data_IF_493409319127
#
_entry.id   IF_493409319127
#
_cell.length_a   1.000
_cell.length_b   1.000
_cell.length_c   1.000
_cell.angle_alpha   90.00
_cell.angle_beta   90.00
_cell.angle_gamma   90.00
#
_symmetry.space_group_name_H-M   'P 1'
#
loop_
_entity.id
_entity.type
_entity.pdbx_description
1 polymer ?
#
# COMPACT_ATOMS: atom_id res chain seq x y z
N UNK A 1 -4.88 -3.69 -12.15
CA UNK A 1 -4.38 -2.64 -10.74
C UNK A 1 -4.85 -2.66 -9.96
N UNK A 2 -4.28 -3.39 -8.74
CA UNK A 2 -4.74 -3.49 -7.16
C UNK A 2 -4.03 -2.21 -6.81
N UNK A 3 -5.17 -1.66 -5.32
CA UNK A 3 -4.65 -0.11 -5.08
C UNK A 3 -4.50 -0.74 -3.63
N UNK A 4 -3.76 -0.55 -3.19
CA UNK A 4 -3.24 -0.08 -1.55
C UNK A 4 -4.33 -0.38 -1.13
N UNK A 5 -5.32 0.33 -0.80
CA UNK A 5 -6.75 0.36 0.16
C UNK A 5 -7.31 -1.25 -0.22
N UNK A 6 -7.77 -1.77 -1.64
CA UNK A 6 -8.13 -3.28 -2.08
C UNK A 6 -6.73 -4.09 -1.35
N UNK A 7 -5.89 -4.17 -1.25
CA UNK A 7 -4.94 -4.79 -1.05
C UNK A 7 -4.95 -5.09 0.72
N UNK A 8 -5.03 -4.03 1.64
CA UNK A 8 -5.68 -3.77 2.58
C UNK A 8 -6.92 -4.37 2.65
N UNK A 9 -7.66 -4.38 2.37
CA UNK A 9 -9.66 -4.83 2.68
C UNK A 9 -9.64 -5.60 2.54
N UNK A 10 -8.94 -6.40 1.52
CA UNK A 10 -8.70 -7.73 1.26
C UNK A 10 -8.38 -9.00 2.28
N UNK A 11 -7.70 -8.29 3.22
CA UNK A 11 -6.93 -9.17 4.08
C UNK A 11 -7.51 -9.10 5.51
N UNK A 12 -8.90 -7.97 5.34
CA UNK A 12 -9.65 -7.49 6.86
C UNK A 12 -8.39 -6.56 7.11
N UNK A 13 -7.58 -5.99 6.86
CA UNK A 13 -6.58 -4.98 7.68
C UNK A 13 -7.34 -3.88 7.95
N UNK A 14 -6.73 -2.95 9.27
CA UNK A 14 -7.64 -1.55 8.98
C UNK A 14 -6.56 -0.37 8.82
N UNK A 15 -7.10 0.28 8.79
CA UNK A 15 -5.80 1.64 8.77
C UNK A 15 -5.54 1.56 9.46
N UNK A 16 -5.65 2.31 10.32
CA UNK A 16 -4.69 2.14 12.11
C UNK A 16 -3.81 0.68 12.20
N UNK A 17 -4.18 -0.12 11.85
CA UNK A 17 -2.46 -1.11 11.73
C UNK A 17 -1.84 -1.12 10.97
N UNK A 18 -1.94 -0.52 9.54
CA UNK A 18 -0.94 -0.29 8.70
C UNK A 18 -0.30 1.08 9.28
N UNK A 19 -1.13 2.25 9.42
CA UNK A 19 -0.51 3.22 10.22
C UNK A 19 0.39 3.42 11.57
N UNK A 20 0.22 2.01 12.04
CA UNK A 20 0.97 1.68 13.23
C UNK A 20 2.12 1.18 13.11
N UNK A 21 2.13 0.39 11.80
CA UNK A 21 3.27 -0.30 11.48
C UNK A 21 4.24 0.60 10.79
N UNK A 22 3.88 1.46 10.36
CA UNK A 22 4.36 2.82 9.82
C UNK A 22 5.04 4.00 10.64
N UNK A 23 4.68 3.49 11.84
CA UNK A 23 4.95 4.85 12.86
C UNK A 23 3.94 6.03 12.53
N UNK A 24 3.42 6.60 11.74
CA UNK A 24 2.48 7.83 11.38
C UNK A 24 1.60 7.52 11.50
N UNK A 25 0.30 9.10 11.67
CA UNK A 25 -0.69 9.02 12.07
C UNK A 25 -2.19 8.49 11.25
N UNK A 26 -3.09 7.89 11.77
CA UNK A 26 -4.14 6.67 10.65
C UNK A 26 -4.27 8.30 9.59
N UNK A 27 -4.49 9.21 10.02
CA UNK A 27 -5.17 10.29 9.23
C UNK A 27 -3.84 10.60 7.79
N UNK A 28 -2.43 10.26 7.93
CA UNK A 28 -1.81 10.25 6.93
C UNK A 28 -1.72 9.43 6.40
N UNK A 29 -1.56 8.02 6.71
CA UNK A 29 -1.84 6.42 5.83
C UNK A 29 -3.37 6.62 5.31
N UNK A 30 -4.35 7.39 5.69
CA UNK A 30 -5.51 7.16 5.08
C UNK A 30 -5.07 8.76 3.35
N UNK A 31 -4.72 9.18 3.77
CA UNK A 31 -3.95 10.09 2.17
C UNK A 31 -3.19 9.09 1.83
N UNK A 32 -2.27 8.32 2.25
CA UNK A 32 -1.37 7.76 1.17
C UNK A 32 -2.57 6.35 0.35
N UNK A 33 -3.75 6.20 0.99
CA UNK A 33 -4.59 5.18 0.20
C UNK A 33 -5.00 6.18 -0.94
N UNK A 34 -5.37 7.18 -1.09
CA UNK A 34 -5.88 8.24 -1.65
C UNK A 34 -5.17 8.86 -2.83
N UNK A 35 -3.81 8.80 -2.30
CA UNK A 35 -2.72 9.50 -3.27
C UNK A 35 -1.52 8.55 -2.95
N UNK A 36 -1.47 7.79 -3.15
CA UNK A 36 0.17 6.82 -3.12
C UNK A 36 1.62 7.50 -3.27
N UNK A 37 1.67 8.48 -4.41
CA UNK A 37 2.70 9.34 -4.86
C UNK A 37 3.41 10.28 -3.43
N UNK A 38 2.34 10.15 -2.20
CA UNK A 38 2.93 11.18 -0.78
C UNK A 38 4.05 9.94 -0.43
N UNK A 39 3.72 9.16 -0.56
CA UNK A 39 4.46 7.78 0.03
C UNK A 39 6.21 8.22 -0.02
N UNK A 40 7.00 7.95 0.95
CA UNK A 40 8.25 7.52 0.08
C UNK A 40 8.83 6.51 -0.31
N UNK A 41 9.52 5.58 -1.06
CA UNK A 41 9.60 4.79 -1.43
C UNK A 41 9.58 3.50 -0.31
N UNK A 42 10.20 3.41 0.67
CA UNK A 42 10.66 2.81 2.08
C UNK A 42 9.36 3.03 2.67
N UNK A 43 8.32 4.07 2.82
CA UNK A 43 6.69 3.88 3.37
C UNK A 43 6.20 2.67 2.39
N UNK A 44 6.53 2.99 1.08
CA UNK A 44 5.10 1.90 0.05
C UNK A 44 5.77 0.70 0.24
N UNK A 45 7.20 0.18 0.52
CA UNK A 45 7.72 -1.08 0.62
C UNK A 45 7.11 -1.53 2.20
N UNK A 46 7.45 -0.43 2.89
CA UNK A 46 7.04 -1.46 4.11
C UNK A 46 5.36 -1.57 4.47
N UNK A 47 4.39 -0.58 3.67
CA UNK A 47 3.25 -0.95 3.45
C UNK A 47 2.87 -1.91 3.21
N UNK A 48 3.88 -2.20 1.98
CA UNK A 48 3.81 -3.90 0.95
C UNK A 48 3.58 -5.09 2.05
N UNK A 49 4.93 -4.93 2.70
CA UNK A 49 5.51 -6.01 3.58
C UNK A 49 4.67 -6.21 4.44
N UNK A 50 3.74 -4.95 5.25
CA UNK A 50 3.06 -5.75 6.47
C UNK A 50 1.26 -5.88 5.52
N UNK A 51 1.49 -5.53 4.75
CA UNK A 51 0.17 -6.13 4.19
C UNK A 51 0.03 -7.10 3.50
N UNK A 52 1.36 -7.75 3.46
CA UNK A 52 1.86 -9.09 2.62
C UNK A 52 1.37 -8.58 0.59
N UNK A 53 1.41 -7.60 0.84
CA UNK A 53 1.59 -6.94 -1.00
C UNK A 53 2.72 -7.16 -1.82
N UNK A 54 2.45 -7.72 -3.18
CA UNK A 54 3.70 -6.98 -4.16
C UNK A 54 3.79 -5.67 -4.77
N UNK A 55 4.59 -5.58 -4.17
CA UNK A 55 4.71 -3.70 -4.64
C UNK A 55 4.88 -3.44 -5.86
N UNK A 56 5.17 -4.26 -7.11
CA UNK A 56 5.22 -3.88 -8.31
C UNK A 56 3.72 -3.76 -8.85
N UNK A 57 2.99 -5.37 -8.33
CA UNK A 57 1.11 -5.23 -8.40
C UNK A 57 0.48 -3.79 -8.42
N UNK A 58 1.03 -3.61 -7.03
CA UNK A 58 0.28 -1.73 -6.22
C UNK A 58 0.69 -0.76 -7.20
N UNK A 59 2.02 -0.40 -7.66
CA UNK A 59 2.51 0.55 -8.36
C UNK A 59 2.81 1.05 -9.48
N UNK A 60 3.21 -0.53 -10.12
CA UNK A 60 3.58 -0.71 -11.65
C UNK A 60 2.91 -1.37 -12.32
N UNK A 61 1.83 -2.17 -11.99
CA UNK A 61 0.81 -2.68 -12.06
C UNK A 61 1.22 -4.01 -13.26
N UNK A 62 0.35 -5.16 -13.39
CA UNK A 62 0.89 -6.32 -13.86
C UNK A 62 1.82 -5.90 -15.36
N UNK A 63 2.85 -6.35 -15.40
CA UNK A 63 3.76 -5.83 -16.38
C UNK A 63 3.37 -6.92 -17.56
N UNK A 64 2.05 -6.76 -18.37
CA UNK A 64 1.99 -7.53 -19.90
C UNK A 64 3.57 -7.57 -20.10
N UNK A 65 3.47 -9.26 -20.02
CA UNK A 65 5.05 -10.34 -20.46
C UNK A 65 4.34 -10.35 -22.07
N UNK A 66 4.50 -9.07 -22.94
CA UNK A 66 4.31 -8.93 -24.52
C UNK A 66 4.94 -10.66 -24.61
N UNK A 67 4.58 -11.87 -25.00
CA UNK A 67 5.12 -13.10 -25.78
C UNK A 67 5.50 -12.95 -26.88
#
# INVERSE_FOLDING_TARGET
MQTLREARENRGIKQNAVADALKIARQTYAKYENDPRLMTIQQAEAACDFIGCDFNEIFFGATVSET
#
